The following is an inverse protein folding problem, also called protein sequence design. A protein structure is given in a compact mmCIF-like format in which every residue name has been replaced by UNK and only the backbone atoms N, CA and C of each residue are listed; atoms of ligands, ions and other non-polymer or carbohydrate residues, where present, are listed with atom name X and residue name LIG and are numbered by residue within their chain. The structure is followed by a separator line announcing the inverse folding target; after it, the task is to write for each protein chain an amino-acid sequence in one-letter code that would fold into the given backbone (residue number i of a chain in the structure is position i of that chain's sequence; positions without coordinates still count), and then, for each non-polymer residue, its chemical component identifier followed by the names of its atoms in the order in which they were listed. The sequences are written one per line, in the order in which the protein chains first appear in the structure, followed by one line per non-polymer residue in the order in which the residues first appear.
data_IF_982280341357
#
_entry.id   IF_982280341357
#
_cell.length_a   1.000
_cell.length_b   1.000
_cell.length_c   1.000
_cell.angle_alpha   90.00
_cell.angle_beta   90.00
_cell.angle_gamma   90.00
#
_symmetry.space_group_name_H-M   'P 1'
#
loop_
_entity.id
_entity.type
_entity.pdbx_description
1 polymer ?
#
# COMPACT_ATOMS: atom_id res chain seq x y z
N UNK A 1 36.49 -2.61 13.08
CA UNK A 1 35.14 -2.18 13.97
C UNK A 1 33.88 -2.24 12.12
N UNK A 2 33.18 -3.66 12.65
CA UNK A 2 31.94 -3.60 11.48
C UNK A 2 30.60 -3.37 12.06
N UNK A 3 30.39 -2.16 11.12
CA UNK A 3 29.14 -0.97 11.22
C UNK A 3 28.05 -2.26 10.74
N UNK A 4 27.40 -2.77 11.86
CA UNK A 4 25.96 -3.13 11.74
C UNK A 4 24.90 -2.46 10.72
N UNK A 5 25.11 -2.17 9.57
CA UNK A 5 23.60 -1.58 8.85
C UNK A 5 22.41 -2.25 9.34
N UNK A 6 21.80 -1.19 10.42
CA UNK A 6 20.51 -1.52 10.74
C UNK A 6 19.27 -1.79 9.78
N UNK A 7 18.80 -2.56 9.74
CA UNK A 7 17.47 -3.02 8.70
C UNK A 7 17.08 -1.48 8.58
N UNK A 8 16.35 -0.99 7.25
CA UNK A 8 15.61 0.20 7.33
C UNK A 8 14.82 -0.37 7.45
N UNK A 9 13.62 -0.39 8.86
CA UNK A 9 12.44 -0.44 8.69
C UNK A 9 11.74 0.31 7.66
N UNK A 10 11.09 -0.69 6.96
CA UNK A 10 10.01 -0.34 5.86
C UNK A 10 9.07 0.66 6.47
N UNK A 11 8.78 1.99 6.44
CA UNK A 11 8.52 3.05 7.24
C UNK A 11 6.87 2.49 6.67
N UNK A 12 5.74 2.56 7.25
CA UNK A 12 4.79 2.18 6.88
C UNK A 12 3.88 3.27 6.60
N UNK A 13 4.95 3.85 5.22
CA UNK A 13 4.48 4.79 4.69
C UNK A 13 3.25 4.74 3.45
N UNK A 14 2.61 5.21 3.86
CA UNK A 14 1.34 5.24 2.97
C UNK A 14 1.21 6.81 1.64
N UNK A 15 1.60 5.90 0.49
CA UNK A 15 1.87 7.11 -0.50
C UNK A 15 0.67 7.54 -1.34
N UNK A 16 -0.62 6.32 -1.33
CA UNK A 16 -1.40 6.32 -1.10
C UNK A 16 -2.69 5.77 -0.13
N UNK A 17 -4.26 7.14 -0.80
CA UNK A 17 -5.26 6.52 0.19
C UNK A 17 -6.27 6.66 -0.04
N UNK A 18 -7.46 5.57 -0.56
CA UNK A 18 -8.53 6.05 -0.85
C UNK A 18 -9.39 6.00 0.63
N UNK A 19 -10.15 7.43 0.66
CA UNK A 19 -10.69 7.63 1.82
C UNK A 19 -12.52 6.88 1.65
N UNK A 20 -12.92 7.31 2.68
CA UNK A 20 -14.64 6.56 2.96
C UNK A 20 -15.22 8.00 2.17
N UNK A 21 -16.21 7.09 1.81
CA UNK A 21 -17.01 7.19 1.09
C UNK A 21 -16.72 7.33 -0.55
N UNK A 22 -15.58 6.60 -0.96
CA UNK A 22 -14.92 6.79 -2.40
C UNK A 22 -15.48 4.96 -2.55
N UNK A 23 -15.64 5.01 -4.12
CA UNK A 23 -16.39 3.15 -4.23
C UNK A 23 -15.25 3.70 -5.75
N UNK A 24 -14.58 2.53 -5.86
CA UNK A 24 -13.69 2.41 -7.07
C UNK A 24 -14.53 1.18 -7.81
N UNK A 25 -14.81 1.58 -8.60
CA UNK A 25 -15.35 -0.11 -10.20
C UNK A 25 -13.65 -0.17 -10.89
N UNK A 26 -13.52 -1.42 -11.00
CA UNK A 26 -12.01 -1.52 -12.11
C UNK A 26 -11.50 -2.02 -11.27
N UNK A 27 -10.30 -2.69 -11.71
CA UNK A 27 -8.70 -2.66 -11.14
C UNK A 27 -8.09 -1.45 -10.94
N UNK A 28 -7.41 -1.47 -9.14
CA UNK A 28 -5.98 -0.92 -9.06
C UNK A 28 -4.70 -1.23 -9.32
N UNK A 29 -4.17 -0.57 -9.74
CA UNK A 29 -2.54 -0.94 -9.47
C UNK A 29 -1.43 0.14 -9.39
N UNK A 30 -1.08 -0.40 -8.15
CA UNK A 30 0.31 0.77 -7.20
C UNK A 30 0.77 -0.30 -7.05
N UNK A 31 1.86 0.61 -6.36
CA UNK A 31 3.41 0.59 -5.55
C UNK A 31 3.82 1.18 -4.48
N UNK A 32 4.24 1.08 -3.76
CA UNK A 32 4.82 1.26 -2.47
C UNK A 32 3.50 1.04 -1.55
N UNK A 33 2.75 2.02 -0.56
CA UNK A 33 2.22 1.84 0.27
C UNK A 33 0.21 2.24 -0.01
N UNK A 34 -0.43 1.03 -0.11
CA UNK A 34 -2.22 1.69 -0.46
C UNK A 34 -2.57 1.56 1.12
N UNK A 35 -3.37 2.88 1.43
CA UNK A 35 -4.74 2.34 2.47
C UNK A 35 -5.97 2.84 1.89
N UNK A 36 -6.67 1.88 2.13
CA UNK A 36 -8.40 1.76 1.57
C UNK A 36 -9.21 1.93 3.01
N UNK A 37 -9.73 2.87 3.01
CA UNK A 37 -10.71 3.14 4.16
C UNK A 37 -12.02 3.58 3.25
N UNK A 38 -12.35 3.04 1.84
CA UNK A 38 -13.22 3.30 1.20
C UNK A 38 -13.39 1.71 0.82
N UNK A 39 -13.91 1.66 -0.73
CA UNK A 39 -14.86 0.54 -1.12
C UNK A 39 -14.15 -0.22 -2.39
N UNK A 40 -13.42 -1.06 -3.18
CA UNK A 40 -13.27 -1.19 -4.28
C UNK A 40 -14.41 -2.76 -5.03
N UNK A 41 -14.32 -2.64 -5.67
CA UNK A 41 -14.80 -3.55 -6.62
C UNK A 41 -14.33 -3.75 -7.81
N UNK A 42 -13.85 -4.69 -7.94
CA UNK A 42 -12.46 -5.22 -8.70
C UNK A 42 -10.95 -6.09 -8.34
N UNK A 43 -10.48 -6.14 -8.76
CA UNK A 43 -8.80 -6.33 -8.58
C UNK A 43 -7.93 -4.98 -8.21
N UNK A 44 -6.86 -5.99 -7.33
CA UNK A 44 -5.84 -4.78 -6.77
C UNK A 44 -4.58 -5.53 -7.12
N UNK A 45 -3.68 -5.28 -7.39
CA UNK A 45 -2.35 -5.59 -8.03
C UNK A 45 -1.15 -4.77 -7.68
N UNK A 46 -0.60 -5.46 -7.62
CA UNK A 46 1.18 -4.70 -6.90
C UNK A 46 2.08 -4.72 -8.25
N UNK A 47 2.52 -3.45 -8.48
CA UNK A 47 3.73 -2.70 -9.57
C UNK A 47 4.89 -3.35 -8.94
N UNK A 48 6.03 -3.35 -7.68
CA UNK A 48 6.17 -3.84 -6.61
C UNK A 48 6.66 -5.45 -6.66
N UNK A 49 7.53 -5.93 -6.68
CA UNK A 49 8.02 -7.24 -6.37
C UNK A 49 8.38 -7.37 -5.00
N UNK A 50 8.58 -6.17 -4.24
CA UNK A 50 9.63 -6.62 -2.74
C UNK A 50 8.81 -6.03 -1.64
N UNK A 51 8.00 -5.04 -2.19
CA UNK A 51 7.69 -3.89 -0.76
C UNK A 51 6.94 -3.71 -0.51
N UNK A 52 5.25 -4.01 -1.26
CA UNK A 52 3.85 -3.18 -1.57
C UNK A 52 3.28 -3.41 -0.09
N UNK A 53 2.73 -2.42 0.49
CA UNK A 53 2.22 -2.49 1.47
C UNK A 53 0.47 -1.60 1.47
N UNK A 54 -0.16 -3.08 1.41
CA UNK A 54 -1.97 -3.01 1.17
C UNK A 54 -2.13 -3.02 2.84
N UNK A 55 -2.95 -1.63 3.49
CA UNK A 55 -3.75 -1.55 4.63
C UNK A 55 -5.30 -1.11 4.22
N UNK A 56 -5.79 -1.65 4.90
CA UNK A 56 -7.80 -1.95 4.80
C UNK A 56 -7.86 -1.48 5.87
N UNK A 57 -8.74 -0.42 6.47
CA UNK A 57 -9.55 -0.26 7.29
C UNK A 57 -10.77 -0.22 7.22
N UNK A 58 -11.59 -0.80 8.19
CA UNK A 58 -12.98 -0.98 8.60
C UNK A 58 -13.83 0.01 8.19
#
# INVERSE_FOLDING_TARGET
MFKKSKPKVKSNRIDTLVGQGTEIMGNICFSGGLRIDGSVNGNIYTLDDDAAVLTFSE
#
